data_IF_405885427536
#
_entry.id   IF_405885427536
#
_cell.length_a   1.000
_cell.length_b   1.000
_cell.length_c   1.000
_cell.angle_alpha   90.00
_cell.angle_beta   90.00
_cell.angle_gamma   90.00
#
_symmetry.space_group_name_H-M   'P 1'
#
loop_
_entity.id
_entity.type
_entity.pdbx_description
1 polymer ?
#
# COMPACT_ATOMS: atom_id res chain seq x y z
N UNK A 1 10.18 -15.35 -10.78
CA UNK A 1 9.72 -14.77 -9.47
C UNK A 1 10.29 -13.75 -8.82
N UNK A 2 10.98 -13.11 -9.61
CA UNK A 2 11.90 -11.83 -9.36
C UNK A 2 11.36 -10.77 -9.30
N UNK A 3 10.77 -10.29 -10.32
CA UNK A 3 9.72 -9.02 -10.54
C UNK A 3 9.07 -8.82 -9.13
N UNK A 4 8.15 -10.07 -8.91
CA UNK A 4 7.56 -10.22 -7.50
C UNK A 4 8.43 -9.69 -5.86
N UNK A 5 9.48 -10.07 -6.13
CA UNK A 5 10.51 -10.12 -5.27
C UNK A 5 11.06 -8.48 -4.90
N UNK A 6 10.73 -7.67 -6.32
CA UNK A 6 11.29 -6.45 -6.26
C UNK A 6 10.23 -5.63 -6.11
N UNK A 7 9.08 -5.78 -6.78
CA UNK A 7 7.80 -5.31 -6.20
C UNK A 7 7.52 -5.50 -4.73
N UNK A 8 7.61 -6.45 -3.72
CA UNK A 8 7.75 -6.69 -2.34
C UNK A 8 8.76 -5.71 -1.98
N UNK A 9 9.68 -5.47 -2.07
CA UNK A 9 11.07 -4.74 -1.50
C UNK A 9 10.71 -3.15 -1.67
N UNK A 10 9.94 -2.70 -2.65
CA UNK A 10 9.84 -1.30 -3.41
C UNK A 10 8.59 -1.26 -2.51
N UNK A 11 7.84 -2.42 -2.18
CA UNK A 11 6.36 -1.88 -1.60
C UNK A 11 6.61 -1.88 0.32
N UNK A 12 7.92 -2.47 0.53
CA UNK A 12 8.09 -2.25 1.64
C UNK A 12 9.20 -0.89 2.00
N UNK A 13 9.90 -1.01 1.40
CA UNK A 13 10.67 0.82 0.71
C UNK A 13 9.65 1.55 1.11
N UNK A 14 8.74 1.63 0.52
CA UNK A 14 7.66 2.84 0.08
C UNK A 14 6.97 2.92 2.09
N UNK A 15 6.62 1.50 2.36
CA UNK A 15 6.03 2.00 4.03
C UNK A 15 7.24 2.60 4.99
N UNK A 16 8.12 2.07 4.61
CA UNK A 16 9.73 2.74 5.54
C UNK A 16 9.74 4.48 4.99
N UNK A 17 9.61 4.74 3.87
CA UNK A 17 9.52 5.96 3.37
C UNK A 17 8.30 6.84 4.50
N UNK A 18 7.34 6.24 4.06
CA UNK A 18 6.15 6.84 5.02
C UNK A 18 6.33 6.81 6.17
N UNK A 19 7.00 6.10 7.28
CA UNK A 19 7.05 5.81 8.26
C UNK A 19 7.83 7.27 8.87
N UNK A 20 9.08 7.41 8.29
CA UNK A 20 10.09 8.32 8.36
C UNK A 20 9.67 9.78 8.59
N UNK A 21 8.42 9.64 6.83
CA UNK A 21 7.47 10.80 7.35
C UNK A 21 6.77 11.41 8.79
N UNK A 22 6.18 10.41 9.03
CA UNK A 22 5.31 10.18 9.87
C UNK A 22 5.86 11.42 11.16
N UNK A 23 7.71 10.44 11.35
CA UNK A 23 8.67 11.12 12.49
C UNK A 23 9.01 12.06 11.81
N UNK A 24 8.91 12.51 11.05
CA UNK A 24 9.03 14.09 10.59
C UNK A 24 8.44 15.30 10.82
N UNK A 25 7.06 14.79 10.83
CA UNK A 25 5.69 15.43 11.20
C UNK A 25 5.73 15.55 12.75
N UNK A 26 5.85 14.19 13.58
CA UNK A 26 6.17 14.42 14.72
C UNK A 26 6.89 15.61 15.23
N UNK A 27 8.29 15.49 14.89
CA UNK A 27 9.32 16.44 14.89
C UNK A 27 8.95 17.91 14.77
N UNK A 28 8.39 18.04 13.59
CA UNK A 28 7.79 19.62 13.24
C UNK A 28 6.90 20.32 14.22
N UNK A 29 6.15 19.00 14.73
CA UNK A 29 4.55 19.76 14.97
C UNK A 29 4.75 19.38 16.87
N UNK A 30 6.24 19.16 17.49
CA UNK A 30 5.72 18.66 18.65
C UNK A 30 4.66 17.87 19.41
N UNK A 31 4.59 16.91 18.64
CA UNK A 31 3.55 16.01 19.11
C UNK A 31 4.20 14.81 19.73
N UNK A 32 4.05 14.91 21.39
CA UNK A 32 5.14 14.38 22.10
C UNK A 32 4.44 12.89 22.17
N UNK A 33 5.07 11.58 22.00
CA UNK A 33 4.84 10.20 22.56
C UNK A 33 3.98 9.97 23.68
N UNK A 34 3.18 9.15 23.51
CA UNK A 34 2.49 8.55 22.98
C UNK A 34 1.64 9.17 22.12
N UNK A 35 0.73 10.08 22.14
CA UNK A 35 0.19 10.62 20.99
C UNK A 35 0.28 10.88 19.43
N UNK A 36 -1.43 10.05 19.18
CA UNK A 36 -1.68 10.23 17.79
C UNK A 36 -2.70 10.95 17.22
N UNK A 37 -2.72 12.29 18.14
CA UNK A 37 -3.46 13.21 17.36
C UNK A 37 -2.94 14.85 17.60
N UNK A 38 -2.63 15.88 16.77
CA UNK A 38 -2.22 16.86 17.43
C UNK A 38 -2.46 18.02 15.84
N UNK A 39 -1.36 17.96 15.03
CA UNK A 39 -0.85 18.82 13.91
C UNK A 39 -2.24 18.49 12.83
N UNK A 40 -2.82 18.62 12.52
CA UNK A 40 -3.27 18.36 10.88
C UNK A 40 -2.61 17.49 9.97
N UNK A 41 -1.60 18.14 9.53
CA UNK A 41 -0.30 17.69 8.84
C UNK A 41 0.13 16.20 9.55
N UNK A 42 0.39 16.14 10.66
CA UNK A 42 1.31 15.08 11.14
C UNK A 42 -0.31 13.93 11.52
N UNK A 43 -1.05 14.26 11.55
CA UNK A 43 -2.77 13.82 11.59
C UNK A 43 -2.43 12.45 10.52
N UNK A 44 -2.76 13.91 9.26
CA UNK A 44 -2.61 12.80 8.00
C UNK A 44 -1.62 12.03 7.44
N UNK A 45 -0.16 12.47 8.06
CA UNK A 45 1.05 11.67 7.75
C UNK A 45 0.95 10.50 8.75
N UNK A 46 0.02 10.35 9.20
CA UNK A 46 0.39 9.39 10.71
C UNK A 46 -1.00 8.32 9.64
N UNK A 47 -2.43 8.93 9.62
CA UNK A 47 -2.97 7.88 8.93
C UNK A 47 -3.08 7.47 7.48
N UNK A 48 -1.97 8.35 6.43
CA UNK A 48 -1.54 7.49 5.20
C UNK A 48 -0.44 6.50 5.90
N UNK A 49 0.73 6.42 6.44
CA UNK A 49 1.03 5.31 6.78
C UNK A 49 0.28 3.97 7.22
N UNK A 50 -0.93 4.35 8.45
CA UNK A 50 -1.30 3.43 8.98
C UNK A 50 -2.33 3.07 7.92
N UNK A 51 -2.90 3.39 6.99
CA UNK A 51 -3.56 2.84 5.78
C UNK A 51 -3.20 2.39 4.97
N UNK A 52 -1.61 2.77 4.46
CA UNK A 52 -0.68 1.61 3.47
C UNK A 52 -0.11 0.40 4.52
N UNK A 53 -0.07 0.56 5.80
CA UNK A 53 0.01 -0.99 6.33
C UNK A 53 -1.20 -1.72 5.98
N UNK A 54 -2.27 -1.15 6.79
CA UNK A 54 -3.52 -1.96 6.21
C UNK A 54 -3.68 -2.69 5.14
N UNK A 55 -3.02 -1.70 3.83
CA UNK A 55 -3.84 -2.27 2.53
C UNK A 55 -2.62 -3.30 2.27
N UNK A 56 -0.92 -3.43 2.77
CA UNK A 56 0.12 -4.09 2.65
C UNK A 56 -0.12 -5.42 3.01
N UNK A 57 -0.81 -5.64 4.21
CA UNK A 57 -1.31 -7.16 4.84
C UNK A 57 -2.03 -7.63 3.94
N UNK A 58 -2.62 -7.21 3.05
CA UNK A 58 -3.43 -7.99 2.26
C UNK A 58 -3.13 -8.23 0.63
N UNK A 59 -2.17 -7.12 0.34
CA UNK A 59 -1.49 -7.06 -0.59
C UNK A 59 -0.65 -7.99 -1.18
N UNK A 60 0.56 -7.84 -0.28
CA UNK A 60 1.39 -8.76 -0.21
C UNK A 60 1.20 -10.68 -0.43
N UNK A 61 0.35 -11.02 0.34
CA UNK A 61 -0.43 -12.71 0.40
C UNK A 61 -0.82 -12.71 -1.14
N UNK A 62 -1.80 -11.62 -1.26
CA UNK A 62 -2.59 -11.68 -2.80
C UNK A 62 -1.26 -11.75 -4.32
N UNK A 63 -0.92 -11.09 -3.74
CA UNK A 63 0.52 -10.79 -5.01
C UNK A 63 1.22 -11.77 -4.92
N UNK A 64 1.48 -12.74 -4.06
CA UNK A 64 2.46 -13.79 -4.30
C UNK A 64 1.49 -15.21 -4.55
N UNK A 65 0.13 -14.81 -4.02
CA UNK A 65 -0.90 -16.31 -3.85
C UNK A 65 -0.72 -15.94 -5.75
N UNK A 66 -1.72 -14.93 -6.25
CA UNK A 66 -1.63 -14.60 -7.59
C UNK A 66 -0.28 -14.88 -8.62
N UNK A 67 0.90 -14.63 -8.28
CA UNK A 67 1.77 -15.20 -8.95
C UNK A 67 2.26 -16.48 -8.97
N UNK A 68 1.71 -17.19 -8.00
CA UNK A 68 2.25 -18.70 -7.72
C UNK A 68 1.22 -19.48 -8.89
N UNK A 69 -0.32 -19.06 -8.82
CA UNK A 69 -1.51 -19.63 -9.80
C UNK A 69 -1.59 -19.16 -11.16
N UNK A 70 -1.27 -17.55 -11.28
CA UNK A 70 -1.00 -17.43 -12.72
C UNK A 70 0.16 -17.58 -13.52
N UNK A 71 0.84 -15.94 -13.13
CA UNK A 71 2.01 -15.67 -14.09
C UNK A 71 2.46 -14.09 -13.05
N UNK A 72 3.49 -14.18 -12.70
CA UNK A 72 4.55 -13.32 -12.15
C UNK A 72 4.51 -12.30 -12.52
N UNK A 73 4.62 -12.42 -13.72
CA UNK A 73 5.10 -10.94 -14.69
C UNK A 73 3.64 -9.90 -14.40
N UNK A 74 2.57 -10.66 -14.27
CA UNK A 74 1.49 -9.72 -14.14
C UNK A 74 0.95 -9.47 -13.27
N UNK A 75 1.43 -10.20 -11.57
CA UNK A 75 1.29 -9.91 -10.29
C UNK A 75 2.21 -8.87 -10.18
N UNK A 76 3.06 -8.75 -10.74
CA UNK A 76 4.17 -7.48 -10.72
C UNK A 76 3.87 -6.11 -11.41
N UNK A 77 3.21 -6.48 -12.36
CA UNK A 77 2.38 -5.20 -12.93
C UNK A 77 1.61 -4.48 -12.04
N UNK A 78 0.30 -5.68 -11.79
CA UNK A 78 -0.41 -5.08 -11.13
C UNK A 78 0.41 -4.30 -9.72
N UNK A 79 1.34 -5.36 -8.86
CA UNK A 79 2.06 -4.56 -7.81
C UNK A 79 2.77 -3.37 -7.82
N UNK A 80 3.34 -2.83 -9.13
CA UNK A 80 3.66 -1.82 -9.17
C UNK A 80 2.09 -0.62 -9.85
N UNK A 81 1.25 -1.12 -10.22
CA UNK A 81 -0.03 0.47 -9.97
C UNK A 81 -0.51 0.08 -8.41
N UNK A 82 -0.14 -1.06 -7.57
CA UNK A 82 -0.54 -0.25 -6.10
C UNK A 82 0.49 0.34 -5.46
N UNK A 83 1.33 0.63 -5.99
CA UNK A 83 2.93 1.37 -4.97
C UNK A 83 2.23 2.68 -5.92
N UNK A 84 2.45 2.57 -7.15
CA UNK A 84 1.67 4.32 -7.67
C UNK A 84 0.62 4.63 -6.89
N UNK A 85 -0.81 4.08 -6.93
CA UNK A 85 -1.76 4.06 -6.00
C UNK A 85 -1.37 4.73 -4.74
N UNK A 86 -0.80 4.04 -4.32
CA UNK A 86 -0.38 4.56 -2.63
C UNK A 86 0.22 6.13 -3.15
N UNK A 87 1.49 6.08 -3.96
CA UNK A 87 2.04 7.73 -3.91
C UNK A 87 1.06 8.82 -4.15
N UNK A 88 0.05 8.32 -5.27
CA UNK A 88 -1.18 9.56 -5.25
C UNK A 88 -1.90 9.80 -4.17
N UNK A 89 -2.40 8.69 -3.32
CA UNK A 89 -2.92 8.40 -2.38
C UNK A 89 -2.17 9.55 -1.50
N UNK A 90 -0.66 9.11 -0.82
CA UNK A 90 -0.22 10.07 -0.17
C UNK A 90 -0.36 11.48 -0.24
N UNK A 91 0.31 11.76 -1.39
CA UNK A 91 -0.19 13.64 -2.29
C UNK A 91 -1.41 13.94 -1.69
N UNK A 92 -2.31 13.43 -2.63
CA UNK A 92 -3.87 13.83 -2.54
C UNK A 92 -4.15 14.46 -0.99
N UNK A 93 -4.14 13.03 0.19
CA UNK A 93 -4.40 12.86 1.46
C UNK A 93 -3.61 14.40 2.23
N UNK A 94 -2.15 14.60 1.76
CA UNK A 94 -1.38 15.62 2.39
C UNK A 94 -1.90 16.44 2.20
N UNK A 95 -2.12 17.01 1.14
CA UNK A 95 -2.65 18.34 0.43
C UNK A 95 -4.50 18.61 0.70
N UNK A 96 -5.04 17.43 0.28
CA UNK A 96 -6.65 17.96 0.64
C UNK A 96 -7.10 15.89 1.59
N UNK A 97 -7.54 16.10 2.71
CA UNK A 97 -7.92 14.69 3.05
C UNK A 97 -9.60 13.73 1.89
N UNK A 98 -9.83 15.62 1.23
CA UNK A 98 -11.09 14.87 0.39
C UNK A 98 -11.00 14.31 -1.72
N UNK A 99 -9.46 14.54 -1.24
CA UNK A 99 -9.17 14.10 -2.85
C UNK A 99 -8.49 12.46 -2.63
N UNK A 100 -8.30 12.03 -1.65
CA UNK A 100 -7.65 10.75 -1.39
C UNK A 100 -8.74 9.53 -2.37
N UNK A 101 -9.64 9.47 -2.17
CA UNK A 101 -10.58 8.81 -3.24
C UNK A 101 -9.43 7.87 -4.33
N UNK A 102 -9.23 8.55 -5.23
CA UNK A 102 -8.59 8.10 -6.52
C UNK A 102 -7.54 7.32 -6.77
N UNK A 103 -6.23 7.82 -5.89
CA UNK A 103 -4.97 6.89 -5.48
C UNK A 103 -5.73 5.79 -4.62
N UNK A 104 -6.68 5.31 -3.37
CA UNK A 104 -7.05 4.62 -2.85
C UNK A 104 -7.78 3.34 -3.77
N UNK A 105 -8.37 3.90 -4.48
CA UNK A 105 -9.15 3.18 -5.65
C UNK A 105 -8.39 2.54 -6.92
N UNK A 106 -7.13 3.54 -7.28
CA UNK A 106 -6.35 2.62 -7.77
C UNK A 106 -5.47 1.20 -6.99
N UNK A 107 -5.05 1.23 -5.61
CA UNK A 107 -4.34 0.70 -4.89
C UNK A 107 -5.37 -0.48 -4.91
N UNK A 108 -6.59 -0.12 -4.42
CA UNK A 108 -7.72 -0.91 -4.16
C UNK A 108 -8.34 -2.18 -4.81
N UNK A 109 -8.13 -1.51 -6.15
CA UNK A 109 -8.31 -2.36 -7.98
C UNK A 109 -7.31 -3.76 -7.85
N UNK A 110 -6.21 -2.99 -7.52
CA UNK A 110 -4.88 -4.00 -7.98
C UNK A 110 -4.78 -4.97 -6.70
N UNK A 111 -5.18 -4.77 -5.63
CA UNK A 111 -5.25 -5.83 -4.50
C UNK A 111 -6.65 -6.46 -4.61
N UNK A 112 -8.04 -6.19 -5.01
CA UNK A 112 -8.86 -7.48 -5.78
C UNK A 112 -8.58 -8.41 -6.58
N UNK A 113 -7.86 -7.63 -7.97
CA UNK A 113 -7.66 -8.65 -9.01
C UNK A 113 -6.37 -9.44 -8.42
N UNK A 114 -5.78 -9.15 -7.87
CA UNK A 114 -4.76 -10.32 -7.11
C UNK A 114 -5.33 -11.25 -6.25
N UNK A 115 -6.02 -10.59 -5.49
CA UNK A 115 -6.83 -11.32 -4.44
C UNK A 115 -7.86 -12.93 -5.05
N UNK A 116 -8.93 -11.66 -5.60
CA UNK A 116 -9.52 -12.66 -6.28
C UNK A 116 -9.16 -13.69 -7.16
N UNK A 117 -8.24 -12.86 -8.21
CA UNK A 117 -7.31 -13.74 -9.33
C UNK A 117 -6.47 -15.29 -8.68
N UNK A 118 -5.99 -14.70 -7.58
CA UNK A 118 -4.82 -15.72 -6.56
C UNK A 118 -6.07 -16.54 -5.93
N UNK A 119 -7.24 -16.62 -5.69
CA UNK A 119 -8.01 -17.47 -5.09
C UNK A 119 -8.85 -18.54 -5.98
N UNK A 120 -9.22 -18.02 -7.15
CA UNK A 120 -9.74 -18.90 -8.35
C UNK A 120 -8.61 -19.19 -8.43
N UNK A 121 -6.76 -18.83 -9.33
CA UNK A 121 -6.53 -19.75 -9.28
C UNK A 121 -5.68 -21.25 -8.25
N UNK A 122 -5.97 -20.92 -7.55
CA UNK A 122 -5.61 -21.97 -6.09
C UNK A 122 -6.85 -22.73 -6.65
N UNK A 123 -8.35 -22.58 -6.16
CA UNK A 123 -9.47 -23.39 -6.44
C UNK A 123 -8.88 -24.11 -7.83
N UNK A 124 -8.86 -24.08 -9.00
CA UNK A 124 -8.50 -24.34 -10.04
C UNK A 124 -7.88 -25.38 -9.86
N UNK A 125 -6.82 -25.16 -9.43
CA UNK A 125 -5.77 -26.84 -9.15
C UNK A 125 -6.27 -28.13 -8.13
N UNK A 126 -6.83 -27.47 -7.07
CA UNK A 126 -7.87 -28.42 -6.44
C UNK A 126 -8.78 -29.74 -7.28
N UNK A 127 -9.43 -28.57 -8.00
CA UNK A 127 -10.16 -29.37 -8.26
C UNK A 127 -9.89 -29.99 -9.92
#
# INVERSE_FOLDING_TARGET
>A
MEYVAIVTGLTLLQVFIFSIQVGQQRGKHDVKAPAVTGHPEFERAYRIHQNTIEQVIIFLPSLWIFATYWRPDIAAGLGLLFIVGRQVYRGAYMEDPTKRAAGFATGAIAILVLLVGGLIGAIMKVV
#
